data_IF_193699357246
#
_entry.id   IF_193699357246
#
_cell.length_a   1.000
_cell.length_b   1.000
_cell.length_c   1.000
_cell.angle_alpha   90.00
_cell.angle_beta   90.00
_cell.angle_gamma   90.00
#
_symmetry.space_group_name_H-M   'P 1'
#
loop_
_entity.id
_entity.type
_entity.pdbx_description
1 polymer ?
#
# COMPACT_ATOMS: atom_id res chain seq x y z
N UNK A 1 -16.51 10.44 34.71
CA UNK A 1 -15.50 9.90 35.45
C UNK A 1 -14.35 8.91 34.71
N UNK A 2 -13.32 9.00 34.63
CA UNK A 2 -12.35 8.57 34.28
C UNK A 2 -12.35 6.92 34.00
N UNK A 3 -11.81 7.41 32.53
CA UNK A 3 -10.80 5.82 31.67
C UNK A 3 -10.51 5.00 32.63
N UNK A 4 -10.12 3.56 32.66
CA UNK A 4 -9.15 3.12 32.82
C UNK A 4 -9.74 2.26 31.38
N UNK A 5 -8.78 2.54 30.56
CA UNK A 5 -8.22 1.61 29.47
C UNK A 5 -7.28 0.73 29.83
N UNK A 6 -7.89 -0.02 30.20
CA UNK A 6 -6.85 -1.18 31.38
C UNK A 6 -5.40 -1.35 29.93
N UNK A 7 -4.63 -1.56 30.92
CA UNK A 7 -3.42 -1.97 30.34
C UNK A 7 -3.31 -3.31 30.11
N UNK A 8 -3.11 -3.50 28.54
CA UNK A 8 -2.83 -4.91 28.07
C UNK A 8 -2.12 -5.20 28.90
N UNK A 9 -2.49 -6.54 29.68
CA UNK A 9 -1.44 -7.68 30.48
C UNK A 9 -0.54 -8.28 29.91
N UNK A 10 -0.46 -8.10 28.46
CA UNK A 10 0.47 -8.71 27.76
C UNK A 10 1.81 -7.85 27.20
N UNK A 11 2.99 -8.44 27.51
CA UNK A 11 4.13 -7.36 27.55
C UNK A 11 3.89 -7.06 25.66
N UNK A 12 3.63 -7.44 25.26
CA UNK A 12 3.76 -7.19 23.36
C UNK A 12 2.31 -7.89 22.75
N UNK A 13 1.65 -6.85 22.25
CA UNK A 13 0.29 -7.67 21.60
C UNK A 13 0.59 -8.00 20.43
N UNK A 14 -0.01 -8.27 19.57
CA UNK A 14 0.19 -8.76 17.56
C UNK A 14 0.79 -7.79 17.26
N UNK A 15 0.19 -7.03 17.48
CA UNK A 15 0.56 -5.27 16.68
C UNK A 15 2.15 -4.84 16.74
N UNK A 16 2.47 -5.54 17.93
CA UNK A 16 3.97 -5.00 18.29
C UNK A 16 4.79 -6.15 17.74
N UNK A 17 4.47 -7.22 17.49
CA UNK A 17 5.25 -8.16 16.80
C UNK A 17 5.75 -8.15 15.46
N UNK A 18 5.22 -7.42 14.49
CA UNK A 18 4.87 -6.73 13.06
C UNK A 18 5.34 -5.84 13.06
N UNK A 19 6.01 -4.91 14.06
CA UNK A 19 6.47 -3.53 13.82
C UNK A 19 8.41 -3.52 14.51
N UNK A 20 8.99 -4.62 14.61
CA UNK A 20 9.86 -4.41 15.51
C UNK A 20 11.42 -4.59 14.29
N UNK A 21 11.40 -4.82 13.06
CA UNK A 21 12.11 -5.12 12.25
C UNK A 21 11.88 -5.31 10.29
N UNK A 22 11.70 -3.99 9.92
CA UNK A 22 12.19 -3.91 8.67
C UNK A 22 11.45 -4.63 7.56
N UNK A 23 10.77 -3.12 7.23
CA UNK A 23 9.98 -2.95 6.00
C UNK A 23 8.45 -4.60 5.48
N UNK A 24 7.29 -3.80 5.78
CA UNK A 24 6.48 -4.53 5.00
C UNK A 24 6.71 -5.31 3.52
N UNK A 25 6.16 -6.62 4.10
CA UNK A 25 6.02 -6.80 1.96
C UNK A 25 5.55 -6.16 1.46
N UNK A 26 5.68 -5.75 0.06
CA UNK A 26 4.72 -4.99 -1.14
C UNK A 26 3.28 -5.23 -0.72
N UNK A 27 2.65 -6.64 -0.81
CA UNK A 27 1.37 -6.81 -0.73
C UNK A 27 0.91 -6.47 0.37
N UNK A 28 1.38 -6.27 1.71
CA UNK A 28 1.34 -6.06 3.29
C UNK A 28 0.85 -4.18 3.15
N UNK A 29 1.97 -3.71 2.42
CA UNK A 29 1.58 -2.72 2.16
C UNK A 29 0.78 -1.94 1.58
N UNK A 30 -0.05 -2.66 0.52
CA UNK A 30 -1.11 -2.57 -0.82
C UNK A 30 -2.38 -3.10 0.22
N UNK A 31 -2.50 -3.80 1.05
CA UNK A 31 -3.48 -3.65 2.76
C UNK A 31 -3.89 -2.53 3.25
N UNK A 32 -2.48 -2.06 3.42
CA UNK A 32 -2.02 -0.96 4.58
C UNK A 32 -2.56 0.25 3.90
N UNK A 33 -2.27 0.33 2.58
CA UNK A 33 -2.49 1.72 2.12
C UNK A 33 -4.16 1.55 1.72
N UNK A 34 -5.11 0.92 1.19
CA UNK A 34 -6.39 0.36 1.60
C UNK A 34 -7.21 0.57 3.01
N UNK A 35 -6.48 0.56 4.00
CA UNK A 35 -7.10 0.91 5.30
C UNK A 35 -6.55 2.27 5.46
N UNK A 36 -5.47 2.86 5.28
CA UNK A 36 -5.31 4.35 5.04
C UNK A 36 -5.93 5.29 3.92
N UNK A 37 -6.58 4.74 2.58
CA UNK A 37 -7.06 5.32 2.07
C UNK A 37 -8.90 5.04 2.55
N UNK A 38 -9.07 4.21 2.81
CA UNK A 38 -10.36 3.93 3.62
C UNK A 38 -11.07 4.96 4.51
N UNK A 39 -9.90 5.27 5.74
CA UNK A 39 -10.11 5.67 6.81
C UNK A 39 -10.10 7.41 6.12
N UNK A 40 -9.14 7.79 5.07
CA UNK A 40 -8.87 9.11 5.00
C UNK A 40 -10.09 9.15 4.14
N UNK A 41 -10.84 8.91 3.03
CA UNK A 41 -12.32 8.62 2.66
C UNK A 41 -13.48 9.29 3.48
N UNK A 42 -13.46 8.30 4.61
CA UNK A 42 -14.06 8.60 5.83
C UNK A 42 -14.31 9.38 6.61
N UNK A 43 -13.55 9.91 6.90
CA UNK A 43 -13.23 11.17 7.90
C UNK A 43 -13.01 12.36 7.17
N UNK A 44 -13.54 13.34 8.01
CA UNK A 44 -14.01 14.62 7.79
C UNK A 44 -13.16 15.77 7.88
N UNK A 45 -12.36 15.07 8.69
CA UNK A 45 -10.62 15.99 8.71
C UNK A 45 -10.17 15.19 7.86
N UNK A 46 -8.46 15.77 7.52
CA UNK A 46 -7.25 15.60 7.06
C UNK A 46 -6.52 15.00 8.01
N UNK A 47 -6.60 13.53 7.58
CA UNK A 47 -5.24 12.70 8.50
C UNK A 47 -4.10 12.72 8.08
N UNK A 48 -3.16 12.20 9.46
CA UNK A 48 -1.76 12.23 9.01
C UNK A 48 -1.17 11.68 7.78
N UNK A 49 -0.59 12.09 7.01
CA UNK A 49 -0.09 11.67 5.57
C UNK A 49 1.19 10.52 5.84
N UNK A 50 0.86 9.32 5.46
CA UNK A 50 1.75 8.35 5.41
C UNK A 50 2.88 8.28 4.27
N UNK A 51 3.63 9.56 4.12
CA UNK A 51 4.79 9.70 3.07
C UNK A 51 5.32 8.47 2.85
N UNK A 52 5.92 7.28 4.29
CA UNK A 52 6.53 6.31 4.47
C UNK A 52 5.57 5.27 3.47
N UNK A 53 4.69 5.20 3.48
CA UNK A 53 3.85 4.09 2.42
C UNK A 53 3.93 4.18 0.99
N UNK A 54 3.08 5.58 0.59
CA UNK A 54 3.35 6.29 -1.01
C UNK A 54 4.80 5.94 -1.34
N UNK A 55 5.68 6.27 -0.99
CA UNK A 55 6.93 7.05 -1.61
C UNK A 55 7.58 4.97 -1.59
N UNK A 56 7.52 4.18 -0.60
CA UNK A 56 7.72 2.78 -0.70
C UNK A 56 6.69 1.98 -2.00
N UNK A 57 5.38 2.52 -1.86
CA UNK A 57 4.67 1.73 -2.86
C UNK A 57 4.79 2.15 -4.35
N UNK A 58 5.37 3.67 -4.70
CA UNK A 58 5.77 3.92 -5.85
C UNK A 58 6.78 3.42 -6.33
N UNK A 59 8.11 3.41 -5.47
CA UNK A 59 9.41 2.95 -6.30
C UNK A 59 8.96 1.43 -6.42
N UNK A 60 8.01 0.52 -5.67
CA UNK A 60 8.12 -0.40 -5.40
C UNK A 60 6.95 -0.73 -6.77
N UNK A 61 6.27 -0.30 -7.34
CA UNK A 61 5.35 0.13 -8.48
C UNK A 61 6.28 0.36 -9.18
N UNK A 62 7.21 1.39 -9.65
CA UNK A 62 8.21 1.64 -10.97
C UNK A 62 9.21 0.39 -10.96
N UNK A 63 9.62 -0.50 -10.04
CA UNK A 63 10.62 -1.43 -10.46
C UNK A 63 9.90 -2.43 -10.99
N UNK A 64 8.64 -2.90 -10.55
CA UNK A 64 7.98 -4.01 -11.02
C UNK A 64 7.49 -3.80 -12.37
N UNK A 65 7.17 -2.08 -12.68
CA UNK A 65 7.38 -2.15 -14.11
C UNK A 65 8.08 -2.19 -14.91
N UNK A 66 9.38 -1.65 -14.52
CA UNK A 66 10.55 -1.89 -15.43
C UNK A 66 10.79 -3.08 -15.60
N UNK A 67 10.54 -4.38 -14.50
CA UNK A 67 11.09 -5.83 -14.60
C UNK A 67 9.69 -6.18 -15.22
N UNK A 68 8.93 -5.89 -15.58
CA UNK A 68 7.56 -5.93 -16.69
C UNK A 68 8.28 -6.10 -18.45
N UNK A 69 8.75 -4.63 -18.09
CA UNK A 69 9.31 -4.50 -19.31
C UNK A 69 10.14 -5.51 -20.08
N UNK A 70 11.28 -5.48 -19.71
CA UNK A 70 12.78 -6.45 -19.41
C UNK A 70 11.97 -7.67 -19.66
N UNK A 71 11.09 -8.50 -19.38
CA UNK A 71 10.48 -9.81 -19.37
C UNK A 71 9.81 -9.82 -20.17
N UNK A 72 8.94 -8.90 -21.40
CA UNK A 72 8.75 -8.88 -22.10
C UNK A 72 9.17 -9.02 -23.67
N UNK A 73 10.47 -8.71 -23.48
CA UNK A 73 11.37 -9.03 -24.40
C UNK A 73 11.91 -10.84 -24.30
N UNK A 74 11.87 -11.08 -23.35
CA UNK A 74 12.79 -12.33 -23.02
C UNK A 74 11.95 -13.46 -23.22
N UNK A 75 10.50 -13.45 -22.45
CA UNK A 75 9.62 -14.34 -22.55
C UNK A 75 8.49 -14.29 -23.74
N UNK A 76 8.97 -15.14 -24.71
CA UNK A 76 7.95 -14.85 -25.83
C UNK A 76 6.33 -16.20 -26.04
N UNK A 77 6.40 -17.03 -24.99
CA UNK A 77 5.77 -18.12 -24.57
C UNK A 77 4.25 -17.40 -24.03
N UNK A 78 2.96 -18.11 -24.28
CA UNK A 78 1.85 -17.65 -24.20
C UNK A 78 1.33 -18.05 -22.65
N UNK A 79 2.34 -18.71 -21.54
CA UNK A 79 1.96 -18.86 -20.76
C UNK A 79 2.53 -17.36 -19.74
N UNK A 80 3.88 -17.19 -19.97
CA UNK A 80 4.51 -15.78 -19.52
C UNK A 80 4.06 -15.00 -20.27
N UNK A 81 3.47 -14.72 -21.10
CA UNK A 81 2.47 -13.52 -21.74
C UNK A 81 1.34 -13.28 -20.99
N UNK A 82 0.53 -14.27 -20.35
CA UNK A 82 -0.64 -14.03 -19.71
C UNK A 82 -0.51 -13.48 -18.11
N UNK A 83 0.90 -14.54 -17.79
CA UNK A 83 0.85 -14.15 -16.15
C UNK A 83 1.41 -12.80 -16.61
N UNK A 84 2.57 -11.96 -17.44
CA UNK A 84 2.57 -10.54 -17.62
C UNK A 84 1.47 -9.51 -17.62
N UNK A 85 0.52 -9.99 -18.18
CA UNK A 85 -1.04 -9.04 -18.24
C UNK A 85 -1.34 -9.00 -16.97
N UNK A 86 -1.27 -10.17 -16.47
CA UNK A 86 -2.09 -10.18 -14.72
C UNK A 86 -1.33 -9.59 -14.14
N UNK A 87 0.16 -9.52 -13.99
CA UNK A 87 1.20 -8.31 -13.38
C UNK A 87 1.34 -6.79 -13.96
N UNK A 88 0.62 -6.94 -14.56
CA UNK A 88 0.34 -5.34 -15.37
C UNK A 88 -0.75 -4.73 -14.63
N UNK A 89 -2.00 -5.67 -14.74
CA UNK A 89 -3.40 -5.09 -14.90
C UNK A 89 -3.04 -4.89 -12.66
N UNK A 90 -2.28 -5.66 -12.10
CA UNK A 90 -2.02 -5.43 -10.54
C UNK A 90 -1.54 -4.11 -10.52
N UNK A 91 -0.69 -3.63 -11.53
CA UNK A 91 0.20 -2.49 -11.46
C UNK A 91 -1.04 -1.72 -11.35
N UNK A 92 -1.87 -1.32 -12.44
CA UNK A 92 -2.71 -0.41 -12.90
C UNK A 92 -3.41 -0.54 -11.50
N UNK A 93 -3.99 -1.46 -10.88
CA UNK A 93 -4.30 -1.54 -9.53
C UNK A 93 -4.33 -0.67 -8.22
N UNK A 94 -2.71 -0.78 -8.18
CA UNK A 94 -2.43 -0.16 -7.21
C UNK A 94 -1.85 1.35 -7.75
N UNK A 95 -1.73 1.51 -9.01
CA UNK A 95 -1.71 3.20 -9.27
C UNK A 95 -2.87 3.54 -9.28
N UNK A 96 -3.60 2.73 -9.33
CA UNK A 96 -5.03 3.31 -9.35
C UNK A 96 -5.22 3.84 -7.92
N UNK A 97 -5.37 3.11 -6.64
CA UNK A 97 -5.26 3.03 -5.10
C UNK A 97 -4.51 4.23 -4.72
N UNK A 98 -3.53 4.22 -5.10
CA UNK A 98 -2.38 5.43 -4.79
C UNK A 98 -2.68 6.96 -5.30
N UNK A 99 -3.03 7.03 -6.50
CA UNK A 99 -4.05 8.36 -6.95
C UNK A 99 -5.32 8.72 -6.57
N UNK A 100 -6.22 8.27 -5.86
CA UNK A 100 -7.28 8.08 -5.47
C UNK A 100 -6.91 8.66 -4.31
N UNK A 101 -6.18 7.84 -3.22
CA UNK A 101 -5.52 8.59 -2.14
C UNK A 101 -5.25 9.40 -1.38
N UNK A 102 -4.24 9.94 -3.04
CA UNK A 102 -3.64 11.43 -3.11
C UNK A 102 -4.60 12.09 -3.68
N UNK A 103 -5.62 12.40 -4.41
CA UNK A 103 -6.79 12.89 -4.82
C UNK A 103 -7.69 13.28 -3.50
N UNK A 104 -7.83 12.39 -2.84
CA UNK A 104 -9.54 12.50 -1.82
C UNK A 104 -8.30 13.53 -1.09
N UNK A 105 -6.72 13.35 -0.32
CA UNK A 105 -6.30 14.12 0.41
C UNK A 105 -6.27 15.58 0.01
N UNK A 106 -6.34 15.60 -1.56
CA UNK A 106 -5.85 17.28 -2.63
C UNK A 106 -7.09 17.80 -2.34
N UNK A 107 -8.33 17.09 -2.19
CA UNK A 107 -9.95 17.49 -2.07
C UNK A 107 -10.39 18.47 -0.56
N UNK A 108 -9.45 17.91 0.48
CA UNK A 108 -9.69 18.51 1.43
C UNK A 108 -8.48 19.29 2.13
N UNK A 109 -7.61 19.75 1.27
CA UNK A 109 -6.84 20.44 1.26
C UNK A 109 -7.11 21.95 0.72
N UNK A 110 -8.20 22.04 0.05
CA UNK A 110 -8.89 23.22 -1.13
C UNK A 110 -9.85 23.27 -0.11
#
# INVERSE_FOLDING_TARGET
MNSTIEDSSFPQTQDDIFNLAGALSPGEQVKELIVVWMNERNSPEMLPYRNDLVDSLTKAVEHQSEKIFEQMEINTDTESRFIQMIQQTEIERIKYLLRSYLRTRLFKVK
#
